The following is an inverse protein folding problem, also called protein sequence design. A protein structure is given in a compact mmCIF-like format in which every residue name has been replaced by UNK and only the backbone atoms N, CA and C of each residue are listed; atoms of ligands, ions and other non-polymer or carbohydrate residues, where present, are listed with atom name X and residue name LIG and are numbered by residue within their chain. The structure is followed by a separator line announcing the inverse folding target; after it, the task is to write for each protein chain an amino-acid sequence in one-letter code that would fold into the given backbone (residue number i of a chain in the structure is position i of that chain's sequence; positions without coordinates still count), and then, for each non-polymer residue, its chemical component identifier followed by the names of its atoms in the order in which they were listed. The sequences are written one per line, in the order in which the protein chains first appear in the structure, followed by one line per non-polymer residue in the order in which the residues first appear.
data_IF_803846539392
#
_entry.id   IF_803846539392
#
_cell.length_a   1.000
_cell.length_b   1.000
_cell.length_c   1.000
_cell.angle_alpha   90.00
_cell.angle_beta   90.00
_cell.angle_gamma   90.00
#
_symmetry.space_group_name_H-M   'P 1'
#
loop_
_entity.id
_entity.type
_entity.pdbx_description
1 polymer ?
#
# COMPACT_ATOMS: atom_id res chain seq x y z
N UNK A 1 -76.35 11.27 -38.18
CA UNK A 1 -75.35 11.39 -37.04
C UNK A 1 -74.35 11.76 -37.27
N UNK A 2 -73.22 12.33 -36.56
CA UNK A 2 -72.35 12.98 -36.79
C UNK A 2 -70.99 12.81 -36.93
N UNK A 3 -70.43 13.72 -37.59
CA UNK A 3 -69.27 13.68 -38.04
C UNK A 3 -68.04 14.42 -37.22
N UNK A 4 -66.86 13.93 -36.62
CA UNK A 4 -66.17 14.56 -35.68
C UNK A 4 -65.45 15.22 -36.05
N UNK A 5 -65.44 16.56 -35.05
CA UNK A 5 -64.38 17.60 -34.89
C UNK A 5 -63.57 17.75 -33.89
N UNK A 6 -62.16 17.34 -34.13
CA UNK A 6 -60.85 17.63 -33.46
C UNK A 6 -61.37 18.91 -32.89
N UNK A 7 -60.74 19.34 -31.49
CA UNK A 7 -60.58 20.71 -31.04
C UNK A 7 -59.36 21.40 -31.66
N UNK A 8 -59.45 22.22 -32.56
CA UNK A 8 -58.25 22.93 -33.23
C UNK A 8 -57.37 23.14 -31.44
N UNK A 9 -56.06 23.71 -31.83
CA UNK A 9 -55.33 24.16 -30.67
C UNK A 9 -54.90 25.58 -31.07
N UNK A 10 -55.26 26.58 -30.19
CA UNK A 10 -55.62 27.87 -29.61
C UNK A 10 -54.09 28.24 -29.23
N UNK A 11 -53.37 27.55 -29.69
CA UNK A 11 -51.59 28.04 -29.75
C UNK A 11 -51.34 29.42 -30.88
N UNK A 12 -52.52 30.58 -30.55
CA UNK A 12 -52.28 31.14 -31.85
C UNK A 12 -51.19 32.39 -32.42
N UNK A 13 -51.13 31.98 -33.84
CA UNK A 13 -50.01 32.48 -34.62
C UNK A 13 -49.86 33.62 -34.79
N UNK A 14 -50.16 34.47 -33.56
CA UNK A 14 -50.21 36.06 -33.61
C UNK A 14 -48.80 36.71 -32.84
N UNK A 15 -48.07 35.63 -32.47
CA UNK A 15 -47.02 36.46 -31.70
C UNK A 15 -45.69 36.14 -32.86
N UNK A 16 -46.12 35.55 -33.70
CA UNK A 16 -44.52 35.67 -35.07
C UNK A 16 -44.83 37.05 -36.06
N UNK A 17 -46.66 37.96 -36.00
CA UNK A 17 -46.43 38.64 -36.82
C UNK A 17 -45.14 39.72 -37.21
N UNK A 18 -44.22 39.64 -36.81
CA UNK A 18 -43.41 40.91 -36.81
C UNK A 18 -41.61 40.05 -37.01
N UNK A 19 -42.31 39.15 -37.48
CA UNK A 19 -40.99 38.31 -37.58
C UNK A 19 -40.36 37.78 -39.08
N UNK A 20 -39.77 37.33 -40.07
CA UNK A 20 -39.07 36.43 -41.21
C UNK A 20 -39.15 35.12 -41.13
N UNK A 21 -39.87 34.29 -41.50
CA UNK A 21 -39.15 33.03 -41.41
C UNK A 21 -37.95 32.70 -40.93
N UNK A 22 -36.56 33.19 -41.74
CA UNK A 22 -35.46 32.94 -41.16
C UNK A 22 -35.09 33.25 -39.52
N UNK A 23 -35.70 34.74 -38.63
CA UNK A 23 -35.88 34.98 -37.88
C UNK A 23 -36.55 33.99 -36.71
N UNK A 24 -37.69 33.80 -37.49
CA UNK A 24 -38.24 32.85 -36.17
C UNK A 24 -37.15 31.40 -36.16
N UNK A 25 -36.67 30.79 -37.03
CA UNK A 25 -35.97 30.20 -37.40
C UNK A 25 -35.12 29.80 -36.51
N UNK A 26 -33.52 31.22 -36.76
CA UNK A 26 -32.86 31.47 -35.74
C UNK A 26 -33.11 31.51 -34.47
N UNK A 27 -33.81 32.16 -33.85
CA UNK A 27 -34.52 32.20 -32.53
C UNK A 27 -34.96 30.96 -32.08
N UNK A 28 -35.63 30.35 -32.68
CA UNK A 28 -36.05 28.45 -32.21
C UNK A 28 -34.54 27.81 -32.01
N UNK A 29 -33.78 28.27 -32.58
CA UNK A 29 -32.24 27.17 -32.61
C UNK A 29 -31.62 28.25 -31.48
N UNK A 30 -31.35 29.44 -31.30
CA UNK A 30 -30.95 29.97 -29.95
C UNK A 30 -31.97 29.31 -28.63
N UNK A 31 -33.18 29.12 -28.93
CA UNK A 31 -33.91 28.66 -27.68
C UNK A 31 -33.53 27.11 -27.34
N UNK A 32 -32.91 26.55 -28.16
CA UNK A 32 -32.64 25.08 -28.20
C UNK A 32 -31.70 24.41 -26.96
N UNK A 33 -30.85 25.58 -26.60
CA UNK A 33 -29.77 25.34 -25.76
C UNK A 33 -30.07 26.37 -24.34
N UNK A 34 -30.46 25.56 -22.97
CA UNK A 34 -30.49 25.92 -22.16
C UNK A 34 -29.43 26.43 -21.45
N UNK A 35 -29.39 28.05 -21.26
CA UNK A 35 -28.12 28.70 -20.43
C UNK A 35 -27.94 28.31 -19.20
N UNK A 36 -29.32 28.18 -19.11
CA UNK A 36 -28.91 27.97 -17.48
C UNK A 36 -28.29 26.28 -17.10
N UNK A 37 -28.96 24.89 -18.14
CA UNK A 37 -28.21 23.74 -17.61
C UNK A 37 -26.26 23.93 -18.49
N UNK A 38 -26.27 24.96 -19.25
CA UNK A 38 -24.97 25.25 -19.50
C UNK A 38 -24.19 25.67 -18.43
N UNK A 39 -24.64 26.90 -17.68
CA UNK A 39 -23.91 27.66 -16.18
C UNK A 39 -24.17 27.13 -15.70
N UNK A 40 -24.79 25.63 -15.10
CA UNK A 40 -24.57 24.42 -14.13
C UNK A 40 -23.45 23.80 -14.40
N UNK A 41 -23.38 23.34 -15.83
CA UNK A 41 -21.80 22.63 -15.96
C UNK A 41 -21.01 23.15 -15.80
N UNK A 42 -20.80 24.80 -16.31
CA UNK A 42 -19.81 25.65 -16.02
C UNK A 42 -19.41 25.57 -14.44
N UNK A 43 -20.09 25.62 -13.83
CA UNK A 43 -19.98 25.62 -12.32
C UNK A 43 -19.49 24.30 -11.62
N UNK A 44 -20.31 22.97 -12.12
CA UNK A 44 -19.78 21.52 -11.64
C UNK A 44 -18.04 21.20 -12.31
N UNK A 45 -18.06 21.72 -13.46
CA UNK A 45 -16.72 21.54 -13.75
C UNK A 45 -15.24 22.36 -13.37
N UNK A 46 -15.77 23.54 -12.55
CA UNK A 46 -15.05 24.85 -12.11
C UNK A 46 -14.76 23.68 -10.25
N UNK A 47 -15.61 23.43 -9.65
CA UNK A 47 -15.53 22.93 -8.28
C UNK A 47 -14.86 21.50 -8.76
N UNK A 48 -15.25 20.50 -9.55
CA UNK A 48 -14.21 19.13 -10.20
C UNK A 48 -13.18 19.58 -10.15
N UNK A 49 -12.25 20.67 -11.15
CA UNK A 49 -10.77 21.50 -11.11
C UNK A 49 -10.74 21.26 -9.53
N UNK A 50 -10.93 22.08 -8.84
CA UNK A 50 -10.52 22.87 -8.00
C UNK A 50 -10.32 21.19 -7.01
N UNK A 51 -11.33 20.65 -7.29
CA UNK A 51 -10.98 19.34 -5.80
C UNK A 51 -9.76 18.47 -6.67
N UNK A 52 -9.25 18.66 -7.73
CA UNK A 52 -8.54 17.81 -8.23
C UNK A 52 -6.85 18.15 -7.55
N UNK A 53 -6.99 19.98 -8.32
CA UNK A 53 -5.98 20.29 -7.41
C UNK A 53 -5.47 20.29 -6.23
N UNK A 54 -6.56 20.44 -4.93
CA UNK A 54 -6.14 20.19 -4.21
C UNK A 54 -5.94 18.75 -3.19
N UNK A 55 -6.85 17.51 -4.40
CA UNK A 55 -6.09 16.36 -3.83
C UNK A 55 -5.04 16.21 -4.62
N UNK A 56 -4.39 17.02 -5.47
CA UNK A 56 -3.28 16.59 -6.15
C UNK A 56 -1.94 17.41 -5.48
N UNK A 57 -2.05 18.12 -5.17
CA UNK A 57 -1.23 18.60 -3.98
C UNK A 57 -1.29 18.28 -2.48
N UNK A 58 -1.87 17.69 -2.24
CA UNK A 58 -2.23 16.76 -1.13
C UNK A 58 -1.46 15.53 -1.11
N UNK A 59 -1.62 15.27 -2.48
CA UNK A 59 -1.32 13.85 -2.46
C UNK A 59 0.37 13.91 -2.89
N UNK A 60 1.12 14.81 -3.51
CA UNK A 60 2.25 15.27 -3.88
C UNK A 60 3.06 15.56 -2.10
N UNK A 61 2.05 16.52 -0.96
CA UNK A 61 2.87 16.44 0.14
C UNK A 61 3.04 15.15 0.72
N UNK A 62 2.18 14.34 0.93
CA UNK A 62 1.90 13.04 1.15
C UNK A 62 3.20 12.41 0.72
N UNK A 63 3.05 12.24 -0.36
CA UNK A 63 4.41 11.62 -0.91
C UNK A 63 5.72 11.81 -0.90
N UNK A 64 6.05 13.75 -0.72
CA UNK A 64 7.22 13.95 -0.22
C UNK A 64 7.03 13.48 0.99
N UNK A 65 6.66 14.04 2.42
CA UNK A 65 6.53 13.61 4.00
C UNK A 65 6.82 11.93 3.61
N UNK A 66 6.35 11.12 3.37
CA UNK A 66 6.37 9.73 3.46
C UNK A 66 7.67 9.14 2.85
N UNK A 67 8.40 9.98 1.61
CA UNK A 67 9.98 9.84 0.98
C UNK A 67 10.65 10.14 2.38
N UNK A 68 10.28 11.21 2.70
CA UNK A 68 11.53 12.09 3.89
C UNK A 68 11.36 11.29 4.94
N UNK A 69 10.43 10.40 5.79
CA UNK A 69 9.89 9.60 6.88
C UNK A 69 11.26 8.09 6.47
N UNK A 70 10.89 7.69 5.20
CA UNK A 70 11.64 6.73 4.86
C UNK A 70 12.94 6.80 4.82
N UNK A 71 13.23 8.01 4.30
CA UNK A 71 14.68 8.21 3.97
C UNK A 71 15.48 8.49 5.42
N UNK A 72 14.92 8.46 6.35
CA UNK A 72 15.66 8.64 8.01
C UNK A 72 15.05 7.55 8.52
N UNK A 73 14.25 6.74 8.44
CA UNK A 73 14.26 5.35 9.31
C UNK A 73 15.24 4.36 8.62
N UNK A 74 14.75 4.36 7.20
CA UNK A 74 15.33 3.17 6.46
C UNK A 74 17.19 2.66 6.85
N UNK A 75 17.88 3.94 7.10
CA UNK A 75 19.28 3.68 7.49
C UNK A 75 19.32 2.90 8.89
N UNK A 76 18.76 3.29 9.69
CA UNK A 76 18.47 3.30 11.27
C UNK A 76 18.31 1.49 11.31
N UNK A 77 17.12 1.34 10.70
CA UNK A 77 16.63 -0.09 10.21
C UNK A 77 17.58 -0.77 10.21
N UNK A 78 18.58 -0.76 8.63
CA UNK A 78 19.31 -1.19 8.19
C UNK A 78 20.69 -1.58 9.26
N UNK A 79 21.07 -0.72 9.95
CA UNK A 79 22.01 -0.43 11.12
C UNK A 79 21.61 -1.14 12.51
N UNK A 80 20.11 -1.30 12.52
CA UNK A 80 19.88 -2.29 14.13
C UNK A 80 19.63 -3.51 12.82
N UNK A 81 19.29 -4.24 11.82
CA UNK A 81 19.65 -5.55 11.11
C UNK A 81 21.32 -5.82 11.35
N UNK A 82 22.04 -5.36 10.66
CA UNK A 82 23.45 -5.67 10.65
C UNK A 82 24.05 -6.13 12.37
N UNK A 83 23.59 -5.07 13.45
CA UNK A 83 24.08 -5.33 14.49
C UNK A 83 23.80 -6.81 15.04
N UNK A 84 22.45 -7.11 14.88
CA UNK A 84 21.66 -8.49 15.11
C UNK A 84 23.04 -9.72 14.30
N UNK A 85 23.26 -9.15 12.72
CA UNK A 85 23.70 -10.37 12.47
C UNK A 85 25.63 -10.45 13.34
N UNK A 86 25.48 -9.30 13.90
CA UNK A 86 27.32 -9.24 14.02
C UNK A 86 26.90 -10.06 15.26
N UNK A 87 26.01 -9.44 16.69
CA UNK A 87 25.65 -10.42 17.51
C UNK A 87 25.41 -11.90 17.67
N UNK A 88 25.02 -12.54 16.18
CA UNK A 88 24.74 -13.84 16.00
C UNK A 88 26.43 -14.00 16.15
N UNK A 89 27.14 -13.61 15.36
CA UNK A 89 28.66 -14.15 14.78
C UNK A 89 29.39 -14.38 16.10
N UNK A 90 29.03 -13.27 17.18
CA UNK A 90 29.67 -13.26 18.15
C UNK A 90 29.37 -14.32 19.15
N UNK A 91 28.12 -14.45 19.20
CA UNK A 91 27.00 -15.66 19.97
C UNK A 91 27.74 -17.18 19.07
N UNK A 92 28.17 -17.32 18.00
CA UNK A 92 28.77 -18.33 17.06
C UNK A 92 29.95 -18.77 17.62
N UNK A 93 30.54 -17.90 17.36
CA UNK A 93 32.33 -18.03 18.06
C UNK A 93 32.37 -18.35 19.23
N UNK A 94 31.84 -17.49 20.63
CA UNK A 94 31.52 -17.93 22.07
C UNK A 94 31.23 -19.31 22.04
N UNK A 95 30.21 -20.26 21.43
CA UNK A 95 29.96 -21.07 21.26
C UNK A 95 31.13 -22.06 21.06
N UNK A 96 31.42 -21.90 19.60
CA UNK A 96 32.44 -22.10 19.29
C UNK A 96 34.16 -22.66 20.05
N UNK A 97 34.04 -21.62 21.06
CA UNK A 97 34.95 -21.45 21.88
C UNK A 97 34.77 -22.20 23.43
N UNK A 98 33.88 -21.96 23.73
CA UNK A 98 33.66 -22.81 24.98
C UNK A 98 33.49 -24.33 24.70
N UNK A 99 32.92 -24.86 23.52
CA UNK A 99 32.93 -26.06 22.70
C UNK A 99 34.87 -26.67 22.92
N UNK A 100 35.64 -25.61 21.90
CA UNK A 100 36.81 -25.89 22.30
C UNK A 100 37.68 -26.15 23.95
N UNK A 101 37.09 -25.72 24.76
CA UNK A 101 37.65 -25.29 25.79
C UNK A 101 36.92 -26.57 26.93
N UNK A 102 36.19 -26.92 26.40
CA UNK A 102 35.53 -28.44 26.86
C UNK A 102 36.08 -29.63 26.65
N UNK A 103 36.34 -29.57 25.28
CA UNK A 103 37.02 -30.31 24.37
C UNK A 103 38.06 -30.84 25.48
N UNK A 104 38.92 -29.65 25.09
CA UNK A 104 40.13 -29.63 25.58
C UNK A 104 40.68 -30.24 27.26
N UNK A 105 39.65 -29.76 28.38
CA UNK A 105 39.74 -29.85 29.72
C UNK A 105 39.62 -31.62 29.65
N UNK A 106 38.25 -31.54 28.82
CA UNK A 106 38.32 -33.13 29.03
C UNK A 106 38.91 -34.40 28.86
N UNK A 107 39.77 -33.67 27.63
CA UNK A 107 40.96 -34.63 27.44
C UNK A 107 42.00 -34.37 27.81
N UNK A 108 42.31 -33.87 28.80
CA UNK A 108 43.28 -33.53 29.96
C UNK A 108 43.16 -33.84 31.34
N UNK A 109 41.62 -33.63 31.67
CA UNK A 109 41.58 -34.49 33.13
C UNK A 109 40.00 -35.08 33.11
N UNK A 110 40.03 -36.25 32.35
CA UNK A 110 38.85 -36.75 32.54
C UNK A 110 37.90 -36.74 33.89
N UNK A 111 38.99 -37.13 34.72
CA UNK A 111 37.79 -37.27 36.22
C UNK A 111 37.15 -36.45 36.81
N UNK A 112 38.15 -35.36 36.72
CA UNK A 112 38.02 -34.18 37.14
C UNK A 112 36.97 -33.37 36.40
N UNK A 113 36.57 -33.23 35.09
CA UNK A 113 36.12 -32.89 34.28
C UNK A 113 34.73 -33.70 34.22
N UNK A 114 34.59 -35.26 34.18
CA UNK A 114 33.42 -35.96 34.68
C UNK A 114 32.72 -35.72 35.82
N UNK A 115 33.28 -35.27 36.89
CA UNK A 115 32.77 -35.28 38.33
C UNK A 115 31.97 -33.76 38.19
N UNK A 116 32.95 -32.49 37.70
CA UNK A 116 32.46 -31.31 37.47
C UNK A 116 31.00 -30.81 36.88
N UNK A 117 31.18 -31.71 35.46
CA UNK A 117 30.35 -31.54 34.87
C UNK A 117 28.93 -32.32 35.30
N UNK A 118 28.78 -33.76 36.04
CA UNK A 118 28.05 -34.15 36.58
C UNK A 118 27.27 -33.11 37.90
N UNK A 119 28.02 -32.25 38.67
CA UNK A 119 27.34 -31.29 39.49
C UNK A 119 26.62 -30.16 39.39
N UNK A 120 27.42 -29.78 37.71
CA UNK A 120 26.73 -28.45 36.77
C UNK A 120 25.93 -28.85 35.78
N UNK A 121 25.49 -29.95 35.73
CA UNK A 121 24.51 -30.01 34.53
C UNK A 121 23.02 -29.72 34.63
N UNK A 122 22.71 -28.05 33.61
CA UNK A 122 21.59 -28.15 34.18
C UNK A 122 20.27 -28.58 33.39
N UNK A 123 20.58 -30.01 32.94
CA UNK A 123 19.39 -30.61 32.09
C UNK A 123 18.91 -32.02 32.48
N UNK A 124 18.37 -32.37 33.93
CA UNK A 124 17.58 -33.51 33.65
C UNK A 124 16.52 -33.15 32.72
N UNK A 125 16.60 -31.91 31.89
CA UNK A 125 15.53 -32.07 30.91
C UNK A 125 16.20 -31.95 29.41
N UNK A 126 15.89 -32.68 28.66
CA UNK A 126 15.93 -32.61 27.26
C UNK A 126 17.31 -32.82 26.05
N UNK A 127 17.27 -33.93 26.07
CA UNK A 127 18.75 -34.41 25.44
C UNK A 127 18.49 -33.66 23.67
N UNK A 128 19.52 -32.81 23.85
CA UNK A 128 20.08 -32.22 22.85
C UNK A 128 21.20 -33.73 22.21
N UNK A 129 20.58 -34.50 21.63
CA UNK A 129 21.57 -35.11 20.76
C UNK A 129 22.23 -34.47 19.12
N UNK A 130 23.56 -34.52 19.52
CA UNK A 130 24.48 -33.59 18.60
C UNK A 130 24.14 -34.25 16.82
N UNK A 131 22.79 -33.66 16.27
CA UNK A 131 21.99 -33.82 15.26
C UNK A 131 23.14 -33.52 14.68
N UNK A 132 24.07 -33.56 13.54
CA UNK A 132 24.66 -33.49 12.11
C UNK A 132 24.14 -32.61 11.72
N UNK A 133 25.47 -31.71 11.09
CA UNK A 133 25.33 -30.47 10.03
C UNK A 133 24.75 -31.17 8.66
N UNK A 134 23.08 -31.08 8.23
CA UNK A 134 22.37 -30.75 7.12
C UNK A 134 21.24 -30.64 7.26
N UNK A 135 21.03 -29.25 7.43
CA UNK A 135 19.15 -28.42 7.89
C UNK A 135 19.60 -27.48 6.47
N UNK A 136 19.45 -27.30 5.46
CA UNK A 136 19.70 -26.67 4.34
C UNK A 136 20.01 -27.02 2.98
N UNK A 137 18.61 -27.90 2.52
CA UNK A 137 18.66 -28.33 1.15
C UNK A 137 17.56 -27.42 0.84
N UNK A 138 17.56 -26.46 -0.11
CA UNK A 138 16.48 -25.35 -0.47
C UNK A 138 15.73 -26.44 -1.33
N UNK A 139 14.38 -26.68 -0.98
CA UNK A 139 13.28 -27.42 -2.21
C UNK A 139 13.21 -27.31 -3.45
N UNK A 140 13.49 -27.99 -4.44
CA UNK A 140 12.98 -28.08 -5.52
C UNK A 140 11.55 -27.90 -6.02
N UNK A 141 11.31 -27.10 -6.52
CA UNK A 141 9.50 -26.91 -6.65
C UNK A 141 9.08 -27.76 -7.92
N UNK A 142 8.85 -28.98 -7.89
CA UNK A 142 8.48 -30.12 -9.22
C UNK A 142 7.37 -30.55 -8.43
N UNK A 143 5.92 -30.47 -8.44
CA UNK A 143 4.87 -30.93 -8.77
C UNK A 143 3.57 -30.12 -8.81
#
# INVERSE_FOLDING_TARGET
MENKGTPESDFSIECFQNYTAPEVFIQGLAGIIDQQDVKSMIIAQKQMLQRFEKTNEMLTNCNALSASRLKLVAPEFKKHSQMFLEMKKDLDYIFKKIRAIKTKISAQYPDAYAEAYSQNNPLESSDIQDGDENIFQPNDPSH
#
